data_IF_036350747676
#
_entry.id   IF_036350747676
#
_cell.length_a   1.000
_cell.length_b   1.000
_cell.length_c   1.000
_cell.angle_alpha   90.00
_cell.angle_beta   90.00
_cell.angle_gamma   90.00
#
_symmetry.space_group_name_H-M   'P 1'
#
loop_
_entity.id
_entity.type
_entity.pdbx_description
1 polymer ?
#
# COMPACT_ATOMS: atom_id res chain seq x y z
N UNK A 1 -21.05 56.78 4.26
CA UNK A 1 -20.81 57.58 5.22
C UNK A 1 -22.13 59.03 5.43
N UNK A 2 -22.28 59.10 6.72
CA UNK A 2 -23.45 60.27 6.78
C UNK A 2 -22.42 61.60 6.94
N UNK A 3 -22.65 62.84 6.12
CA UNK A 3 -22.47 64.02 6.09
C UNK A 3 -23.16 64.90 6.61
N UNK A 4 -22.71 65.89 7.10
CA UNK A 4 -23.60 66.78 6.95
C UNK A 4 -24.04 67.68 5.72
N UNK A 5 -23.02 67.43 4.73
CA UNK A 5 -23.32 68.09 3.28
C UNK A 5 -24.42 66.96 2.32
N UNK A 6 -23.75 65.81 2.82
CA UNK A 6 -24.91 64.62 2.12
C UNK A 6 -26.50 64.80 2.95
N UNK A 7 -26.24 65.06 4.67
CA UNK A 7 -27.48 64.90 4.55
C UNK A 7 -28.20 66.55 4.03
N UNK A 8 -27.61 67.44 4.23
CA UNK A 8 -27.69 69.17 3.73
C UNK A 8 -28.61 68.70 2.35
N UNK A 9 -27.71 68.23 1.33
CA UNK A 9 -28.30 67.42 -0.74
C UNK A 9 -29.52 66.78 -0.49
N UNK A 10 -29.41 65.71 0.67
CA UNK A 10 -30.70 65.09 1.02
C UNK A 10 -31.72 65.59 1.16
N UNK A 11 -32.41 66.47 2.15
CA UNK A 11 -32.97 67.12 3.03
C UNK A 11 -33.37 68.57 1.88
N UNK A 12 -32.84 68.84 0.61
CA UNK A 12 -33.07 69.80 -0.14
C UNK A 12 -32.72 71.31 0.99
N UNK A 13 -32.01 70.93 1.94
CA UNK A 13 -31.33 72.64 2.56
C UNK A 13 -30.00 72.66 2.82
N UNK A 14 -30.26 74.29 3.14
CA UNK A 14 -28.29 74.47 3.14
C UNK A 14 -27.78 74.50 4.19
N UNK A 15 -26.10 74.07 3.36
CA UNK A 15 -25.49 73.47 5.02
C UNK A 15 -25.44 74.67 6.30
N UNK A 16 -25.37 76.25 5.53
CA UNK A 16 -25.57 77.01 6.68
C UNK A 16 -27.15 77.23 7.63
N UNK A 17 -28.03 76.57 6.69
CA UNK A 17 -29.29 76.23 7.67
C UNK A 17 -28.97 74.89 8.95
N UNK A 18 -28.70 74.01 8.57
CA UNK A 18 -28.60 73.33 9.61
C UNK A 18 -27.02 73.29 10.40
N UNK A 19 -26.06 74.51 10.35
CA UNK A 19 -25.03 74.99 10.91
C UNK A 19 -25.74 75.80 11.90
N UNK A 20 -26.87 76.85 11.67
CA UNK A 20 -27.54 78.18 12.02
C UNK A 20 -28.88 77.75 13.36
N UNK A 21 -29.67 76.56 13.26
CA UNK A 21 -30.38 76.03 13.57
C UNK A 21 -30.05 74.66 14.72
N UNK A 22 -30.01 75.21 15.62
CA UNK A 22 -28.94 73.63 16.89
C UNK A 22 -30.30 73.06 17.05
N UNK A 23 -31.48 72.72 16.40
CA UNK A 23 -31.81 71.14 16.41
C UNK A 23 -31.59 70.49 15.05
N UNK A 24 -31.76 71.26 14.23
CA UNK A 24 -31.29 70.93 13.28
C UNK A 24 -29.49 70.23 13.01
N UNK A 25 -28.67 70.97 13.87
CA UNK A 25 -27.26 70.05 13.74
C UNK A 25 -27.13 69.30 14.88
N UNK A 26 -28.23 69.12 16.18
CA UNK A 26 -28.12 68.14 17.05
C UNK A 26 -29.10 67.10 16.19
N UNK A 27 -29.71 67.00 15.31
CA UNK A 27 -30.46 65.89 15.09
C UNK A 27 -29.20 65.11 13.87
N UNK A 28 -28.78 65.90 13.01
CA UNK A 28 -27.42 65.53 12.14
C UNK A 28 -26.11 64.54 12.92
N UNK A 29 -26.04 65.37 14.05
CA UNK A 29 -25.18 64.54 14.65
C UNK A 29 -25.13 63.34 15.88
N UNK A 30 -26.72 63.65 16.17
CA UNK A 30 -27.22 62.48 16.90
C UNK A 30 -27.15 61.10 15.55
N UNK A 31 -27.55 61.46 14.34
CA UNK A 31 -27.89 60.49 13.32
C UNK A 31 -26.23 60.47 12.94
N UNK A 32 -25.05 60.97 12.56
CA UNK A 32 -23.70 60.22 12.57
C UNK A 32 -23.53 59.71 13.42
N UNK A 33 -23.86 59.88 14.63
CA UNK A 33 -23.10 59.43 16.07
C UNK A 33 -24.10 57.52 15.66
N UNK A 34 -25.24 57.20 15.67
CA UNK A 34 -25.63 55.91 15.25
C UNK A 34 -25.16 55.52 14.42
N UNK A 35 -25.70 56.01 13.13
CA UNK A 35 -24.30 55.24 11.62
C UNK A 35 -23.38 54.91 12.09
N UNK A 36 -22.15 55.73 13.04
CA UNK A 36 -20.69 55.08 13.18
C UNK A 36 -21.41 53.84 14.26
N UNK A 37 -22.14 54.24 15.05
CA UNK A 37 -22.16 52.89 16.23
C UNK A 37 -22.42 51.80 15.18
N UNK A 38 -23.49 51.82 14.30
CA UNK A 38 -23.82 50.59 13.76
C UNK A 38 -22.80 50.00 12.97
N UNK A 39 -22.38 50.78 12.19
CA UNK A 39 -21.03 50.34 11.46
C UNK A 39 -19.90 49.59 12.09
N UNK A 40 -19.54 50.46 13.66
CA UNK A 40 -18.84 49.96 14.29
C UNK A 40 -18.88 48.83 14.85
N UNK A 41 -20.18 48.46 14.95
CA UNK A 41 -20.97 47.09 15.63
C UNK A 41 -21.17 46.13 13.98
N UNK A 42 -21.25 46.24 13.24
CA UNK A 42 -20.86 45.07 11.59
C UNK A 42 -20.00 45.42 11.93
N UNK A 43 -18.56 45.90 11.43
CA UNK A 43 -17.23 45.68 11.44
C UNK A 43 -17.08 44.29 12.91
N UNK A 44 -17.41 44.77 13.86
CA UNK A 44 -17.10 44.11 14.88
C UNK A 44 -17.41 42.73 14.96
N UNK A 45 -18.59 42.69 14.16
CA UNK A 45 -19.50 41.72 14.14
C UNK A 45 -18.46 40.46 12.97
N UNK A 46 -18.28 41.27 11.74
CA UNK A 46 -17.25 40.83 10.87
C UNK A 46 -16.09 39.85 11.05
N UNK A 47 -15.64 41.00 12.16
CA UNK A 47 -14.44 40.36 12.83
C UNK A 47 -14.58 39.08 13.82
N UNK A 48 -15.44 38.90 14.42
CA UNK A 48 -15.52 38.19 15.07
C UNK A 48 -16.26 36.47 14.26
N UNK A 49 -16.88 37.34 13.70
CA UNK A 49 -17.89 36.14 12.60
C UNK A 49 -15.93 35.18 11.54
N UNK A 50 -15.06 36.26 10.93
CA UNK A 50 -14.03 35.77 11.03
C UNK A 50 -13.34 35.01 11.70
N UNK A 51 -12.96 35.29 12.91
CA UNK A 51 -12.43 34.09 14.42
C UNK A 51 -12.82 33.15 14.50
N UNK A 52 -13.90 32.80 14.62
CA UNK A 52 -14.62 32.15 15.05
C UNK A 52 -14.54 30.74 13.85
N UNK A 53 -14.46 31.57 12.75
CA UNK A 53 -13.99 30.58 11.02
C UNK A 53 -12.37 30.39 11.35
N UNK A 54 -11.77 30.86 11.48
CA UNK A 54 -10.21 30.44 11.81
C UNK A 54 -10.13 29.55 12.97
N UNK A 55 -10.86 29.76 14.33
CA UNK A 55 -10.48 28.79 15.05
C UNK A 55 -11.25 27.46 15.10
N UNK A 56 -12.57 27.47 13.86
CA UNK A 56 -12.95 25.86 13.23
C UNK A 56 -12.10 25.51 12.15
N UNK A 57 -11.22 26.12 11.65
CA UNK A 57 -10.33 25.49 10.67
C UNK A 57 -8.93 25.13 11.60
N UNK A 58 -8.63 25.83 12.44
CA UNK A 58 -7.42 25.36 13.37
C UNK A 58 -8.20 24.20 14.13
N UNK A 59 -9.15 23.90 14.66
CA UNK A 59 -9.68 22.79 15.18
C UNK A 59 -9.62 21.43 14.32
N UNK A 60 -10.15 22.02 13.22
CA UNK A 60 -10.21 20.69 11.87
C UNK A 60 -9.03 20.28 11.06
N UNK A 61 -7.62 21.21 11.43
CA UNK A 61 -6.83 21.03 10.91
C UNK A 61 -5.82 20.38 11.71
N UNK A 62 -6.20 20.35 13.24
CA UNK A 62 -5.53 19.30 14.74
C UNK A 62 -6.16 18.32 14.03
N UNK A 63 -7.30 18.00 14.53
CA UNK A 63 -7.94 16.90 14.30
C UNK A 63 -7.36 15.81 13.13
N UNK A 64 -7.34 16.47 11.59
CA UNK A 64 -6.90 15.68 10.52
C UNK A 64 -5.74 15.43 10.74
N UNK A 65 -4.69 16.27 11.40
CA UNK A 65 -3.33 15.93 11.88
C UNK A 65 -3.18 14.89 12.68
N UNK A 66 -3.62 14.84 13.67
CA UNK A 66 -4.25 13.54 14.62
C UNK A 66 -4.60 12.68 14.06
N UNK A 67 -5.58 12.50 13.46
CA UNK A 67 -6.05 11.56 12.67
C UNK A 67 -5.15 10.77 11.41
N UNK A 68 -3.72 11.96 10.96
CA UNK A 68 -2.69 11.25 10.01
C UNK A 68 -1.76 10.23 10.94
N UNK A 69 -1.19 11.08 11.96
CA UNK A 69 -0.33 10.38 12.96
C UNK A 69 -1.00 9.22 13.28
N UNK A 70 -2.21 8.80 13.96
CA UNK A 70 -2.62 7.50 14.50
C UNK A 70 -2.75 6.54 13.24
N UNK A 71 -2.78 7.29 12.01
CA UNK A 71 -2.65 6.33 10.66
C UNK A 71 -1.20 5.77 10.19
N UNK A 72 -0.24 6.83 10.42
CA UNK A 72 0.93 6.37 10.34
C UNK A 72 1.77 6.04 11.37
N UNK A 73 1.13 5.40 12.87
CA UNK A 73 1.74 4.67 13.69
C UNK A 73 1.00 2.93 13.35
N UNK A 74 -0.30 3.28 12.96
CA UNK A 74 -0.43 1.87 12.72
C UNK A 74 -0.17 1.47 11.33
N UNK A 75 0.06 2.19 10.45
CA UNK A 75 0.97 1.71 9.31
C UNK A 75 2.74 1.24 9.66
N UNK A 76 3.10 2.11 11.02
CA UNK A 76 4.31 1.42 11.14
C UNK A 76 4.39 0.21 11.91
N UNK A 77 3.79 -0.25 12.77
CA UNK A 77 3.38 -1.26 13.46
C UNK A 77 3.03 -2.08 12.24
N UNK A 78 2.43 -2.19 11.16
CA UNK A 78 1.63 -3.10 10.46
C UNK A 78 3.35 -3.92 9.49
N UNK A 79 3.94 -2.56 9.21
CA UNK A 79 5.32 -3.10 8.41
C UNK A 79 6.26 -3.29 9.37
N UNK A 80 6.35 -3.09 10.68
CA UNK A 80 7.06 -3.62 11.61
C UNK A 80 6.39 -5.62 12.10
N UNK A 81 5.69 -5.81 11.90
CA UNK A 81 5.24 -6.90 11.98
C UNK A 81 5.44 -7.98 10.44
N UNK A 82 4.96 -7.24 9.47
CA UNK A 82 4.96 -7.90 7.73
C UNK A 82 6.79 -8.11 7.72
N UNK A 83 7.59 -7.21 8.66
CA UNK A 83 9.45 -7.46 8.15
C UNK A 83 9.84 -8.34 9.12
N UNK A 84 9.36 -8.69 10.32
CA UNK A 84 8.93 -9.66 11.37
C UNK A 84 9.02 -11.16 10.26
N UNK A 85 7.85 -11.48 9.30
CA UNK A 85 7.35 -12.01 9.26
C UNK A 85 8.32 -12.60 8.17
N UNK A 86 9.06 -11.82 7.16
CA UNK A 86 9.67 -11.63 6.33
C UNK A 86 11.14 -12.37 6.47
N UNK A 87 11.61 -11.78 7.33
CA UNK A 87 12.85 -12.21 8.18
C UNK A 87 12.60 -13.71 9.05
N UNK A 88 11.77 -13.97 9.52
CA UNK A 88 11.68 -15.55 9.75
C UNK A 88 10.98 -16.63 8.71
N UNK A 89 10.91 -16.51 7.45
CA UNK A 89 10.65 -16.82 6.43
C UNK A 89 12.10 -17.07 5.89
N UNK A 90 13.02 -15.73 6.07
CA UNK A 90 14.34 -15.74 5.67
C UNK A 90 15.35 -16.71 6.17
N UNK A 91 14.96 -16.84 7.51
CA UNK A 91 15.23 -17.58 8.34
C UNK A 91 15.46 -19.40 8.32
N UNK A 92 13.87 -19.39 8.02
CA UNK A 92 13.41 -20.69 7.79
C UNK A 92 14.34 -21.59 6.69
N UNK A 93 14.32 -20.44 5.49
CA UNK A 93 15.05 -20.91 4.02
C UNK A 93 16.61 -20.30 4.07
N UNK A 94 17.28 -21.22 4.84
CA UNK A 94 18.61 -20.58 5.19
C UNK A 94 19.17 -21.19 3.73
N UNK A 95 20.36 -20.12 3.01
CA UNK A 95 21.14 -20.30 2.24
C UNK A 95 21.69 -21.72 2.40
N UNK A 96 22.63 -22.51 3.37
CA UNK A 96 22.69 -23.45 3.43
C UNK A 96 21.82 -24.76 3.25
N UNK A 97 20.18 -24.78 4.14
CA UNK A 97 19.44 -25.26 3.16
C UNK A 97 19.43 -25.21 2.10
N UNK A 98 18.85 -24.43 1.18
CA UNK A 98 18.74 -24.32 -0.05
C UNK A 98 20.45 -25.24 -1.01
N UNK A 99 21.38 -25.07 -0.47
CA UNK A 99 22.77 -25.94 -0.49
C UNK A 99 22.85 -27.05 -0.61
N UNK A 100 22.00 -27.28 0.70
CA UNK A 100 21.85 -28.45 1.20
C UNK A 100 21.05 -29.50 -0.34
N UNK A 101 19.85 -28.84 -0.44
CA UNK A 101 18.76 -29.76 -1.12
C UNK A 101 19.43 -29.51 -2.46
N UNK A 102 20.01 -28.81 -2.85
CA UNK A 102 20.24 -29.07 -4.30
C UNK A 102 21.89 -29.68 -4.72
N UNK A 103 22.73 -29.93 -3.64
CA UNK A 103 23.47 -31.02 -3.51
C UNK A 103 22.75 -32.37 -3.52
N UNK A 104 21.67 -32.34 -2.42
CA UNK A 104 21.13 -34.00 -2.22
C UNK A 104 20.77 -34.28 -3.64
N UNK A 105 19.35 -32.63 -4.30
CA UNK A 105 19.12 -33.50 -5.45
C UNK A 105 20.03 -34.10 -6.74
N UNK A 106 21.02 -33.07 -6.43
CA UNK A 106 22.09 -33.44 -7.96
C UNK A 106 22.61 -34.72 -7.39
N UNK A 107 23.06 -35.58 -6.16
CA UNK A 107 23.79 -36.63 -5.92
C UNK A 107 21.99 -37.48 -6.60
N UNK A 108 21.22 -37.29 -6.30
CA UNK A 108 20.28 -38.28 -6.52
C UNK A 108 20.13 -38.32 -7.57
N UNK A 109 20.08 -37.01 -8.74
CA UNK A 109 20.27 -37.28 -10.26
C UNK A 109 21.26 -37.95 -10.61
N UNK A 110 22.10 -38.03 -10.48
CA UNK A 110 23.14 -38.81 -10.61
C UNK A 110 23.26 -40.17 -10.11
N UNK A 111 22.48 -40.86 -9.01
CA UNK A 111 22.57 -42.10 -8.31
C UNK A 111 21.01 -42.85 -9.82
N UNK A 112 20.21 -41.46 -9.51
CA UNK A 112 19.11 -42.45 -10.82
C UNK A 112 19.51 -42.66 -12.41
N UNK A 113 20.05 -41.48 -12.32
CA UNK A 113 21.23 -41.95 -13.99
C UNK A 113 22.05 -43.33 -13.70
N UNK A 114 22.70 -43.71 -12.40
CA UNK A 114 23.68 -44.54 -12.66
C UNK A 114 22.82 -46.21 -12.62
N UNK A 115 21.80 -46.19 -11.96
CA UNK A 115 20.57 -47.26 -11.64
C UNK A 115 20.19 -47.10 -12.71
N UNK A 116 19.89 -46.71 -13.77
CA UNK A 116 19.00 -47.03 -14.49
C UNK A 116 20.14 -47.56 -15.89
N UNK A 117 21.01 -47.08 -15.75
CA UNK A 117 22.17 -47.60 -16.39
C UNK A 117 22.61 -48.77 -16.09
N UNK A 118 22.78 -48.96 -15.05
CA UNK A 118 23.12 -50.45 -14.43
C UNK A 118 21.77 -51.73 -14.64
N UNK A 119 20.69 -51.08 -14.39
CA UNK A 119 19.49 -51.72 -14.79
C UNK A 119 19.52 -52.23 -16.23
N UNK A 120 19.57 -51.48 -17.11
CA UNK A 120 20.33 -51.92 -18.58
C UNK A 120 20.66 -52.90 -18.63
N UNK A 121 22.16 -52.44 -18.14
CA UNK A 121 23.00 -53.88 -18.46
C UNK A 121 22.92 -54.95 -17.81
N UNK A 122 22.06 -54.91 -16.74
CA UNK A 122 21.95 -56.44 -16.17
C UNK A 122 20.73 -57.20 -17.53
N UNK A 123 19.76 -56.07 -17.57
CA UNK A 123 18.79 -56.77 -19.20
C UNK A 123 19.68 -57.17 -20.08
N UNK A 124 20.54 -57.04 -20.64
CA UNK A 124 21.53 -56.94 -21.66
C UNK A 124 21.96 -58.52 -21.38
N UNK A 125 22.98 -58.40 -20.06
CA UNK A 125 23.21 -59.40 -19.95
C UNK A 125 22.51 -60.65 -19.56
N UNK A 126 21.23 -60.66 -18.99
CA UNK A 126 20.00 -61.73 -18.79
C UNK A 126 19.44 -62.18 -20.15
N UNK A 127 19.55 -61.17 -21.41
CA UNK A 127 18.73 -61.72 -22.70
C UNK A 127 19.94 -62.86 -22.97
N UNK A 128 21.21 -61.98 -23.14
CA UNK A 128 22.58 -62.70 -23.72
C UNK A 128 22.93 -64.36 -22.88
N UNK A 129 22.80 -64.28 -21.53
CA UNK A 129 22.39 -65.52 -20.64
C UNK A 129 21.63 -66.45 -21.35
N UNK A 130 20.10 -65.72 -21.47
CA UNK A 130 19.38 -66.59 -21.85
C UNK A 130 19.46 -67.16 -23.78
N UNK A 131 19.33 -66.14 -24.07
CA UNK A 131 19.95 -66.65 -25.55
C UNK A 131 21.17 -67.90 -26.13
N UNK A 132 22.41 -67.48 -24.94
CA UNK A 132 23.19 -68.48 -24.95
C UNK A 132 22.65 -70.35 -24.08
N UNK A 133 21.86 -69.76 -23.04
CA UNK A 133 21.30 -71.39 -22.75
C UNK A 133 20.36 -71.79 -23.58
N UNK A 134 19.16 -71.44 -24.45
CA UNK A 134 18.80 -71.62 -25.33
C UNK A 134 19.62 -72.52 -27.03
N UNK A 135 20.39 -71.80 -26.90
CA UNK A 135 21.41 -72.35 -27.97
C UNK A 135 22.34 -73.62 -27.42
N UNK A 136 22.48 -73.75 -26.39
CA UNK A 136 23.45 -74.85 -25.46
C UNK A 136 22.33 -76.06 -25.73
N UNK A 137 20.73 -75.62 -25.25
CA UNK A 137 19.59 -76.59 -25.08
C UNK A 137 19.52 -77.32 -26.51
N UNK A 138 19.72 -76.55 -27.39
CA UNK A 138 19.38 -76.95 -28.80
C UNK A 138 20.32 -77.82 -29.28
N UNK A 139 21.50 -77.38 -29.26
CA UNK A 139 23.17 -78.05 -28.90
C UNK A 139 23.11 -79.59 -28.71
N UNK A 140 22.97 -79.10 -27.55
CA UNK A 140 22.57 -80.88 -26.76
C UNK A 140 21.33 -81.66 -27.19
N UNK A 141 20.36 -81.58 -27.94
CA UNK A 141 19.40 -82.14 -28.31
C UNK A 141 19.77 -82.28 -29.86
N UNK A 142 20.59 -82.22 -30.83
CA UNK A 142 21.02 -82.53 -32.18
C UNK A 142 22.02 -83.43 -31.63
N UNK A 143 23.42 -83.14 -30.66
CA UNK A 143 24.12 -84.19 -30.14
C UNK A 143 23.19 -85.60 -29.67
N UNK A 144 22.44 -85.46 -28.50
CA UNK A 144 21.49 -86.73 -28.26
C UNK A 144 20.54 -87.33 -29.64
N UNK A 145 20.48 -86.48 -30.65
CA UNK A 145 19.83 -87.46 -31.72
C UNK A 145 20.66 -87.68 -32.62
N UNK A 146 22.09 -87.62 -33.19
CA UNK A 146 22.73 -88.41 -33.29
C UNK A 146 23.32 -89.64 -32.81
N UNK A 147 23.25 -89.87 -31.53
CA UNK A 147 23.68 -90.79 -30.77
C UNK A 147 22.84 -92.09 -30.65
N UNK A 148 21.32 -91.83 -31.01
CA UNK A 148 20.28 -92.68 -31.10
C UNK A 148 20.38 -92.85 -32.42
N UNK A 149 20.39 -92.09 -33.29
CA UNK A 149 20.99 -92.76 -34.79
C UNK A 149 22.53 -93.71 -35.05
N UNK A 150 23.17 -93.29 -34.01
CA UNK A 150 23.99 -94.63 -34.56
C UNK A 150 23.89 -96.06 -33.14
N UNK A 151 23.56 -96.17 -32.34
CA UNK A 151 22.96 -97.59 -31.66
C UNK A 151 21.87 -98.34 -32.39
#
# INVERSE_FOLDING_TARGET
MISVAAVARRAAASRTFIYSNPEAHTAVTTAMAAAHHDRDQATTAEASGREASWRERALNAEDALKAANAEILAQRTQIGELLGQVRDLEAEWTQESILRITTENTSLKQRVRKLTEDNRTLDERLKAARSNNRFQDRRIADLEAQLTEQT
#
